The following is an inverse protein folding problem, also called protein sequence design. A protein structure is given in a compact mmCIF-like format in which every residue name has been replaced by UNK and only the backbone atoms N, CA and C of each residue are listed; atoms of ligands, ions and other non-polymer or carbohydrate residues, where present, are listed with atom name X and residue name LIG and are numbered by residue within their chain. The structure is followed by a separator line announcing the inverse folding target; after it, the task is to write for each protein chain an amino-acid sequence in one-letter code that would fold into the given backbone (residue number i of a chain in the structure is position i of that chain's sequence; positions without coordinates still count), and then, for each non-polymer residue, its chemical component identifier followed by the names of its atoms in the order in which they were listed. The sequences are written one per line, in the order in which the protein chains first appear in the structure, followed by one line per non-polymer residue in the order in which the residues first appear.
data_IF_874627348998
#
_entry.id   IF_874627348998
#
_cell.length_a   1.000
_cell.length_b   1.000
_cell.length_c   1.000
_cell.angle_alpha   90.00
_cell.angle_beta   90.00
_cell.angle_gamma   90.00
#
_symmetry.space_group_name_H-M   'P 1'
#
loop_
_entity.id
_entity.type
_entity.pdbx_description
1 polymer ?
#
# COMPACT_ATOMS: atom_id res chain seq x y z
N UNK A 1 5.65 3.75 4.49
CA UNK A 1 6.87 3.67 4.39
C UNK A 1 7.53 2.06 4.96
N UNK A 2 8.72 1.89 4.68
CA UNK A 2 8.87 0.49 4.91
C UNK A 2 9.08 -0.43 6.47
N UNK A 3 8.49 0.18 7.34
CA UNK A 3 8.25 -0.54 8.65
C UNK A 3 6.90 -0.44 8.72
N UNK A 4 5.82 0.54 8.14
CA UNK A 4 4.82 0.07 7.95
C UNK A 4 4.07 -0.77 7.18
N UNK A 5 4.67 -1.34 5.50
CA UNK A 5 4.74 -1.99 4.61
C UNK A 5 4.95 -3.51 5.64
N UNK A 6 6.28 -3.58 6.04
CA UNK A 6 6.48 -4.88 6.71
C UNK A 6 5.65 -5.03 7.81
N UNK A 7 5.29 -4.22 8.99
CA UNK A 7 4.51 -4.90 10.12
C UNK A 7 3.30 -5.69 9.12
N UNK A 8 2.33 -4.38 8.41
CA UNK A 8 1.27 -5.20 7.07
C UNK A 8 1.42 -6.96 6.78
N UNK A 9 2.57 -6.40 5.72
CA UNK A 9 2.68 -8.06 5.50
C UNK A 9 3.03 -9.15 6.55
N UNK A 10 3.79 -8.71 7.74
CA UNK A 10 3.60 -9.95 8.71
C UNK A 10 2.14 -10.07 8.80
N UNK A 11 1.53 -8.92 9.31
CA UNK A 11 -0.01 -9.24 9.91
C UNK A 11 -0.59 -9.70 8.52
N UNK A 12 -0.66 -9.59 7.36
CA UNK A 12 -1.12 -10.49 6.15
C UNK A 12 -0.86 -11.89 6.22
N UNK A 13 0.60 -12.26 6.12
CA UNK A 13 0.89 -13.41 6.32
C UNK A 13 -0.08 -14.73 7.18
N UNK A 14 -0.24 -13.70 8.34
CA UNK A 14 -0.75 -14.55 9.55
C UNK A 14 -2.72 -14.97 9.28
N UNK A 15 -2.78 -13.63 8.54
CA UNK A 15 -4.66 -14.20 8.33
C UNK A 15 -4.63 -14.75 6.94
N UNK A 16 -3.74 -14.47 6.11
CA UNK A 16 -4.01 -15.33 4.55
C UNK A 16 -2.82 -15.86 4.45
N UNK A 17 -2.51 -16.66 4.98
CA UNK A 17 -1.15 -17.44 4.20
C UNK A 17 -0.99 -17.76 3.31
N UNK A 18 -2.07 -18.44 2.23
CA UNK A 18 -1.93 -18.41 1.48
C UNK A 18 -2.36 -17.37 -0.21
N UNK A 19 -2.11 -16.45 0.41
CA UNK A 19 -2.34 -15.25 -0.70
C UNK A 19 -1.10 -15.20 -1.82
N UNK A 20 -1.45 -14.70 -2.30
CA UNK A 20 -0.21 -14.21 -3.73
C UNK A 20 -0.48 -12.71 -3.71
N UNK A 21 0.93 -12.12 -3.70
CA UNK A 21 1.70 -10.74 -3.74
C UNK A 21 1.60 -10.48 -5.11
N UNK A 22 0.95 -9.03 -5.51
CA UNK A 22 0.98 -8.64 -6.64
C UNK A 22 2.00 -7.25 -6.72
N UNK A 23 2.61 -6.80 -7.45
CA UNK A 23 3.22 -5.03 -7.13
C UNK A 23 3.59 -5.08 -8.59
N UNK A 24 3.91 -3.72 -8.82
CA UNK A 24 3.76 -3.09 -10.45
C UNK A 24 5.02 -3.65 -10.79
N UNK A 25 5.29 -3.71 -12.65
CA UNK A 25 6.27 -3.93 -13.36
C UNK A 25 6.41 -2.41 -14.20
N UNK A 26 7.71 -1.81 -13.81
CA UNK A 26 8.34 -1.79 -12.19
C UNK A 26 7.55 -1.33 -11.15
N UNK A 27 8.54 -1.73 -10.11
CA UNK A 27 7.99 -1.43 -8.88
C UNK A 27 8.93 -1.33 -7.95
N UNK A 28 9.30 -0.46 -6.79
CA UNK A 28 10.21 -0.21 -5.91
C UNK A 28 10.41 -1.36 -5.47
N UNK A 29 12.11 -1.62 -5.53
CA UNK A 29 12.37 -2.72 -5.29
C UNK A 29 12.37 -3.39 -3.60
N UNK A 30 12.32 -2.18 -3.09
CA UNK A 30 12.27 -2.75 -1.65
C UNK A 30 10.59 -3.61 -1.43
N UNK A 31 9.46 -3.56 -2.39
CA UNK A 31 8.41 -4.08 -2.09
C UNK A 31 8.38 -5.80 -2.22
N UNK A 32 9.37 -6.14 -3.50
CA UNK A 32 9.27 -7.72 -3.88
C UNK A 32 10.20 -8.26 -2.12
N UNK A 33 10.94 -7.58 -1.68
CA UNK A 33 11.54 -8.07 -0.68
C UNK A 33 11.02 -8.30 0.72
N UNK A 34 10.28 -6.76 0.76
CA UNK A 34 9.38 -7.22 2.36
C UNK A 34 8.42 -7.95 2.31
N UNK A 35 7.60 -8.28 1.34
CA UNK A 35 6.55 -9.72 1.09
C UNK A 35 7.19 -10.96 0.88
N UNK A 36 8.39 -11.09 0.09
CA UNK A 36 8.98 -12.59 0.35
C UNK A 36 9.63 -12.57 1.69
N UNK A 37 10.25 -11.43 2.41
CA UNK A 37 10.84 -11.74 3.74
C UNK A 37 9.55 -12.28 4.82
N UNK A 38 8.61 -11.57 4.34
CA UNK A 38 7.05 -12.28 4.92
C UNK A 38 6.83 -13.43 4.94
N UNK A 39 7.49 -14.27 3.73
CA UNK A 39 6.94 -15.57 3.21
C UNK A 39 6.03 -15.61 2.26
N UNK A 40 5.70 -14.38 1.36
CA UNK A 40 5.04 -14.60 0.26
C UNK A 40 5.67 -14.61 -0.69
N UNK A 41 4.44 -15.33 -1.92
CA UNK A 41 4.74 -15.49 -3.25
C UNK A 41 4.89 -14.06 -3.73
N UNK A 42 5.34 -13.48 -4.50
CA UNK A 42 5.55 -12.15 -5.06
C UNK A 42 4.95 -12.45 -6.95
N UNK A 43 4.47 -12.15 -6.95
CA UNK A 43 4.73 -11.48 -9.04
C UNK A 43 4.33 -9.88 -9.12
N UNK A 44 3.99 -10.17 -10.32
CA UNK A 44 4.15 -8.54 -10.55
C UNK A 44 2.39 -8.66 -11.56
N UNK A 45 2.04 -7.00 -11.93
CA UNK A 45 1.16 -6.36 -12.70
C UNK A 45 1.65 -5.77 -13.78
N UNK A 46 1.06 -5.46 -14.81
CA UNK A 46 1.38 -4.64 -16.01
C UNK A 46 0.99 -3.30 -15.62
N UNK A 47 2.45 -2.14 -15.60
CA UNK A 47 1.80 -1.31 -14.99
C UNK A 47 2.83 -0.15 -16.22
N UNK A 48 4.03 -0.28 -16.48
CA UNK A 48 4.29 0.72 -17.31
C UNK A 48 4.87 0.37 -19.02
N UNK A 49 4.87 1.14 -19.78
CA UNK A 49 4.61 1.26 -21.63
C UNK A 49 6.32 1.76 -21.55
N UNK A 50 6.76 1.13 -22.05
CA UNK A 50 8.19 2.09 -22.37
C UNK A 50 8.09 2.40 -24.02
N UNK A 51 6.93 1.95 -24.54
CA UNK A 51 7.13 2.31 -25.96
C UNK A 51 6.22 3.89 -25.75
N UNK A 52 4.97 3.87 -25.19
CA UNK A 52 4.24 5.11 -25.30
C UNK A 52 4.65 5.60 -24.08
N UNK A 53 5.52 5.56 -23.46
CA UNK A 53 6.16 6.22 -22.15
C UNK A 53 5.12 6.80 -21.11
N UNK A 54 4.46 5.48 -20.46
CA UNK A 54 3.20 5.75 -19.58
C UNK A 54 2.86 4.72 -19.04
N UNK A 55 1.41 4.67 -18.78
CA UNK A 55 0.91 3.67 -17.99
C UNK A 55 0.51 2.80 -19.18
N UNK A 56 0.83 1.33 -18.77
CA UNK A 56 0.18 -0.02 -19.58
C UNK A 56 -1.31 -0.14 -18.62
N UNK A 57 -2.44 0.83 -18.32
CA UNK A 57 -3.40 0.70 -17.83
C UNK A 57 -4.24 -0.62 -18.07
N UNK A 58 -4.57 -0.70 -19.38
CA UNK A 58 -5.25 -2.28 -20.02
C UNK A 58 -4.56 -3.14 -19.68
N UNK A 59 -3.48 -3.06 -19.39
CA UNK A 59 -2.58 -4.35 -19.08
C UNK A 59 -2.82 -4.79 -17.42
N UNK A 60 -2.69 -3.58 -17.10
CA UNK A 60 -2.89 -3.25 -15.59
C UNK A 60 -4.16 -4.02 -15.32
N UNK A 61 -5.15 -3.68 -15.78
CA UNK A 61 -6.52 -3.69 -15.08
C UNK A 61 -6.49 -5.76 -15.99
N UNK A 62 -5.82 -6.07 -17.31
CA UNK A 62 -6.14 -7.49 -17.35
C UNK A 62 -5.64 -8.00 -16.41
N UNK A 63 -4.20 -7.80 -15.63
CA UNK A 63 -3.23 -8.52 -14.77
C UNK A 63 -4.22 -8.74 -13.32
N UNK A 64 -5.33 -7.50 -12.82
CA UNK A 64 -5.82 -7.54 -11.70
C UNK A 64 -6.74 -7.99 -11.92
N UNK A 65 -7.31 -8.16 -13.51
CA UNK A 65 -8.74 -9.38 -13.17
C UNK A 65 -8.17 -10.72 -13.45
N UNK A 66 -7.01 -11.24 -13.73
CA UNK A 66 -6.88 -12.72 -13.80
C UNK A 66 -6.83 -12.73 -12.19
N UNK A 67 -5.90 -11.94 -11.45
CA UNK A 67 -6.03 -12.74 -10.35
C UNK A 67 -7.13 -13.49 -9.50
N UNK A 68 -6.70 -14.15 -8.93
CA UNK A 68 -7.22 -14.82 -7.90
C UNK A 68 -8.02 -14.00 -6.69
N UNK A 69 -9.46 -14.72 -6.01
CA UNK A 69 -9.97 -14.00 -4.89
C UNK A 69 -8.94 -13.94 -3.67
N UNK A 70 -8.59 -12.99 -3.18
CA UNK A 70 -7.79 -12.90 -1.38
C UNK A 70 -6.28 -12.42 -2.08
N UNK A 71 -5.95 -11.92 -3.31
CA UNK A 71 -4.53 -11.82 -3.63
C UNK A 71 -4.28 -10.30 -3.02
N UNK A 72 -2.66 -10.09 -2.56
CA UNK A 72 -2.55 -8.70 -2.28
C UNK A 72 -2.02 -7.79 -3.14
N UNK A 73 -2.50 -6.67 -3.57
CA UNK A 73 -1.96 -5.75 -4.35
C UNK A 73 -1.34 -4.68 -3.46
N UNK A 74 0.24 -4.37 -4.07
CA UNK A 74 0.41 -3.86 -3.76
C UNK A 74 0.81 -2.52 -4.87
N UNK A 75 -0.10 -1.25 -4.30
CA UNK A 75 -0.70 -0.17 -5.29
C UNK A 75 0.21 1.11 -4.73
N UNK A 76 1.16 1.75 -5.61
CA UNK A 76 1.77 3.29 -5.29
C UNK A 76 0.52 4.21 -5.39
N UNK A 77 0.08 5.08 -3.75
CA UNK A 77 -1.23 5.65 -3.81
C UNK A 77 -0.60 7.05 -4.74
N UNK A 78 0.22 7.83 -4.38
CA UNK A 78 0.94 8.91 -6.12
C UNK A 78 2.11 8.66 -6.25
N UNK A 79 2.37 9.20 -7.12
CA UNK A 79 4.28 9.32 -7.18
C UNK A 79 5.01 8.03 -7.49
N UNK A 80 4.66 7.25 -8.34
CA UNK A 80 4.93 5.75 -9.01
C UNK A 80 6.44 6.18 -8.75
N UNK A 81 6.78 5.19 -7.68
CA UNK A 81 8.57 4.96 -7.88
C UNK A 81 8.43 3.56 -8.75
N UNK A 82 9.40 3.31 -9.74
CA UNK A 82 10.19 4.26 -10.28
C UNK A 82 9.65 5.17 -11.72
N UNK A 83 8.59 4.87 -11.77
CA UNK A 83 8.35 5.25 -13.41
C UNK A 83 7.84 6.86 -13.26
N UNK A 84 7.63 7.22 -12.60
CA UNK A 84 7.00 8.82 -12.02
C UNK A 84 5.59 9.11 -13.04
N UNK A 85 4.99 7.66 -13.29
CA UNK A 85 3.77 7.86 -13.60
C UNK A 85 2.60 7.81 -13.12
N UNK A 86 1.48 8.60 -12.98
CA UNK A 86 0.89 8.17 -12.11
C UNK A 86 -0.81 7.73 -13.03
N UNK A 87 -1.67 7.21 -12.56
CA UNK A 87 -3.47 6.32 -13.26
C UNK A 87 -3.70 7.88 -12.69
N UNK A 88 -4.84 8.01 -13.66
CA UNK A 88 -5.74 8.91 -13.52
C UNK A 88 -6.88 8.67 -12.03
N UNK A 89 -7.79 9.73 -12.45
CA UNK A 89 -8.67 9.81 -11.12
C UNK A 89 -9.70 9.19 -11.29
N UNK A 90 -10.09 8.98 -12.77
CA UNK A 90 -10.74 7.70 -13.00
C UNK A 90 -10.50 6.52 -13.52
N UNK A 91 -9.21 6.45 -13.49
CA UNK A 91 -8.82 4.75 -14.00
C UNK A 91 -8.54 4.75 -12.47
N UNK A 92 -8.42 5.05 -11.15
CA UNK A 92 -8.65 4.65 -9.65
C UNK A 92 -10.09 3.90 -9.47
N UNK A 93 -11.01 4.67 -10.23
CA UNK A 93 -12.56 4.28 -9.88
C UNK A 93 -12.47 2.49 -10.57
N UNK A 94 -11.88 2.33 -11.97
CA UNK A 94 -11.99 1.49 -12.63
C UNK A 94 -11.11 0.25 -11.72
N UNK A 95 -9.96 0.77 -11.48
CA UNK A 95 -9.04 -0.19 -10.28
C UNK A 95 -9.94 -0.51 -9.17
N UNK A 96 -10.51 0.39 -8.63
CA UNK A 96 -11.02 0.02 -7.12
C UNK A 96 -12.83 -0.82 -7.56
N UNK A 97 -13.11 -1.12 -8.51
CA UNK A 97 -14.13 -1.68 -8.68
C UNK A 97 -13.84 -3.21 -9.63
N UNK A 98 -12.46 -3.45 -10.25
CA UNK A 98 -11.54 -4.51 -9.70
C UNK A 98 -11.54 -5.21 -8.54
N UNK A 99 -10.87 -4.52 -7.82
CA UNK A 99 -10.33 -5.06 -6.54
C UNK A 99 -11.70 -5.72 -5.81
N UNK A 100 -12.46 -4.73 -6.25
CA UNK A 100 -14.26 -5.04 -5.41
C UNK A 100 -14.36 -6.01 -5.71
N UNK A 101 -14.69 -6.29 -7.21
CA UNK A 101 -15.35 -7.42 -7.85
C UNK A 101 -13.89 -8.99 -7.58
N UNK A 102 -13.48 -8.83 -7.78
CA UNK A 102 -12.59 -9.82 -7.46
C UNK A 102 -11.69 -10.31 -6.13
N UNK A 103 -12.66 -9.43 -5.40
CA UNK A 103 -12.51 -9.70 -3.53
C UNK A 103 -10.77 -9.52 -3.47
N UNK A 104 -9.74 -8.54 -3.99
CA UNK A 104 -8.86 -8.60 -4.18
C UNK A 104 -8.38 -7.65 -2.38
N UNK A 105 -7.52 -7.33 -1.54
CA UNK A 105 -6.67 -7.07 -0.74
C UNK A 105 -5.97 -6.02 -0.97
N UNK A 106 -6.14 -4.43 -0.85
CA UNK A 106 -5.55 -3.13 -1.31
C UNK A 106 -4.32 -3.01 -0.47
N UNK A 107 -3.16 -2.90 -0.81
CA UNK A 107 -2.29 -2.01 -0.06
C UNK A 107 -1.90 -0.90 -0.57
N UNK A 108 -1.99 0.31 0.11
CA UNK A 108 -1.95 1.39 -0.83
C UNK A 108 -0.23 1.62 -0.15
N UNK A 109 1.26 2.42 -1.11
CA UNK A 109 1.83 2.47 -0.34
C UNK A 109 2.20 4.54 -0.83
N UNK A 110 2.39 4.80 0.13
CA UNK A 110 1.93 6.53 0.15
C UNK A 110 3.42 7.19 0.52
N UNK A 111 4.69 7.13 0.03
CA UNK A 111 5.61 7.54 0.27
C UNK A 111 5.92 9.34 -0.27
N UNK A 112 5.06 9.71 -1.00
CA UNK A 112 5.43 10.97 -1.85
C UNK A 112 4.40 11.48 -1.67
N UNK A 113 3.33 11.51 -0.97
CA UNK A 113 2.06 12.61 -0.31
C UNK A 113 2.39 13.84 -0.55
N UNK A 114 2.00 14.47 -1.38
CA UNK A 114 2.16 16.28 -1.55
C UNK A 114 2.92 16.80 -2.48
N UNK A 115 4.22 16.07 -3.24
CA UNK A 115 4.51 15.87 -4.34
C UNK A 115 4.16 15.68 -5.93
N UNK A 116 3.01 15.02 -5.65
CA UNK A 116 2.28 15.19 -6.99
C UNK A 116 1.33 16.13 -7.45
N UNK A 117 0.15 16.43 -7.15
CA UNK A 117 -0.79 17.68 -7.32
C UNK A 117 -1.08 18.21 -5.92
N UNK A 118 -0.92 17.86 -4.87
CA UNK A 118 -1.50 18.37 -3.49
C UNK A 118 -1.43 17.28 -2.20
N UNK A 119 -1.37 17.37 -0.78
CA UNK A 119 -1.41 16.88 -0.26
C UNK A 119 -3.04 15.90 -0.26
N UNK A 120 -4.23 17.19 -0.27
CA UNK A 120 -5.32 16.70 -0.37
C UNK A 120 -5.91 15.56 -1.60
N UNK A 121 -4.96 16.04 -2.79
CA UNK A 121 -5.41 15.34 -4.09
C UNK A 121 -4.37 13.99 -4.20
N UNK A 122 -3.65 14.11 -3.61
CA UNK A 122 -2.58 12.65 -3.58
C UNK A 122 -3.19 11.59 -2.58
N UNK A 123 -4.08 12.49 -1.59
CA UNK A 123 -4.54 11.20 -0.32
C UNK A 123 -5.91 10.80 -1.07
N UNK A 124 -6.47 11.76 -2.09
CA UNK A 124 -8.10 11.49 -2.16
C UNK A 124 -8.18 9.68 -2.77
N UNK A 125 -7.67 9.20 -3.69
CA UNK A 125 -7.41 7.95 -3.48
C UNK A 125 -7.95 6.77 -2.43
N UNK A 126 -7.52 7.14 -1.21
CA UNK A 126 -7.64 6.74 -0.04
C UNK A 126 -9.67 6.63 0.17
N UNK A 127 -9.95 7.98 -0.14
CA UNK A 127 -11.44 8.14 0.43
C UNK A 127 -12.56 7.20 -0.37
N UNK A 128 -11.70 7.16 -2.21
CA UNK A 128 -12.32 6.30 -2.75
C UNK A 128 -12.80 4.96 -2.31
N UNK A 129 -11.41 4.15 -1.99
CA UNK A 129 -11.32 2.79 -1.64
C UNK A 129 -12.68 2.68 -0.47
N UNK A 130 -12.33 3.84 0.42
CA UNK A 130 -13.73 3.88 2.14
C UNK A 130 -14.69 3.85 1.67
N UNK A 131 -15.13 4.67 0.46
CA UNK A 131 -16.46 4.95 -0.08
C UNK A 131 -16.87 3.50 -0.67
N UNK A 132 -15.75 3.12 -1.47
CA UNK A 132 -16.18 1.86 -2.26
C UNK A 132 -16.74 0.41 -1.28
N UNK A 133 -16.77 0.65 0.27
CA UNK A 133 -16.56 0.05 1.18
C UNK A 133 -15.61 -1.00 1.29
N UNK A 134 -14.23 -1.16 1.02
CA UNK A 134 -13.08 -1.51 1.05
C UNK A 134 -11.96 -1.47 2.22
N UNK A 135 -11.85 -2.65 3.12
CA UNK A 135 -11.03 -3.25 3.93
C UNK A 135 -9.69 -2.63 3.04
N UNK A 136 -8.76 -2.20 3.70
CA UNK A 136 -7.64 -1.82 2.95
C UNK A 136 -6.51 -0.96 3.92
N UNK A 137 -5.05 -1.34 3.49
CA UNK A 137 -3.93 -1.17 4.32
C UNK A 137 -3.28 0.22 3.45
N UNK A 138 -2.98 1.01 4.43
CA UNK A 138 -1.92 2.27 4.04
C UNK A 138 -0.95 2.46 4.68
N UNK A 139 0.23 2.34 4.11
CA UNK A 139 1.55 2.78 4.97
C UNK A 139 2.32 4.05 4.32
N UNK A 140 2.00 4.91 5.04
CA UNK A 140 2.21 6.12 4.55
C UNK A 140 3.75 6.61 5.69
N UNK A 141 4.49 7.35 4.52
CA UNK A 141 6.03 7.68 5.15
C UNK A 141 6.14 9.09 5.36
N UNK A 142 6.71 9.50 6.30
CA UNK A 142 7.20 11.41 6.21
C UNK A 142 8.81 10.99 6.09
N UNK A 143 9.51 9.93 5.41
CA UNK A 143 10.84 10.79 4.99
C UNK A 143 11.10 11.98 3.79
N UNK A 144 9.84 11.80 2.83
CA UNK A 144 10.24 12.88 2.18
C UNK A 144 9.33 14.06 2.15
N UNK A 145 8.30 14.16 2.58
CA UNK A 145 7.07 15.06 2.41
C UNK A 145 7.22 15.85 4.08
N UNK A 146 8.08 15.48 5.34
CA UNK A 146 8.28 16.32 6.48
C UNK A 146 9.79 15.83 5.68
N UNK A 147 10.54 15.82 4.81
CA UNK A 147 12.26 15.84 5.11
C UNK A 147 12.71 15.02 6.20
N UNK A 148 12.16 14.08 6.79
CA UNK A 148 12.05 13.63 8.33
C UNK A 148 12.86 11.98 8.02
N UNK A 149 13.39 12.35 6.49
CA UNK A 149 14.08 10.74 6.13
C UNK A 149 15.41 9.72 7.62
N UNK A 150 15.93 10.82 8.05
CA UNK A 150 17.09 10.17 8.84
C UNK A 150 16.11 9.52 10.03
N UNK A 151 14.83 10.34 10.72
CA UNK A 151 14.20 9.79 11.97
C UNK A 151 13.09 8.93 11.93
N UNK A 152 13.14 8.06 10.53
CA UNK A 152 12.64 6.70 10.51
C UNK A 152 10.92 6.71 11.02
N UNK A 153 10.66 7.89 10.52
CA UNK A 153 8.97 8.02 10.96
C UNK A 153 7.74 7.60 9.53
N UNK A 154 6.48 6.79 9.83
CA UNK A 154 5.80 6.76 9.54
C UNK A 154 4.88 6.18 10.00
N UNK A 155 3.32 5.80 9.36
CA UNK A 155 2.12 5.12 10.09
C UNK A 155 2.00 4.31 9.21
N UNK A 156 1.61 2.96 9.72
CA UNK A 156 0.68 2.01 9.09
C UNK A 156 -0.88 1.88 9.65
N UNK A 157 -2.09 2.35 8.26
CA UNK A 157 -3.25 2.30 8.69
C UNK A 157 -4.20 1.37 8.37
N UNK A 158 -5.17 0.70 9.07
CA UNK A 158 -5.75 -0.03 8.72
C UNK A 158 -7.38 0.23 8.70
N UNK A 159 -8.17 0.41 7.71
CA UNK A 159 -9.46 0.13 7.00
C UNK A 159 -10.17 -0.87 7.39
N UNK A 160 -10.46 -1.08 8.86
CA UNK A 160 -11.84 -2.22 9.06
C UNK A 160 -13.55 -1.68 8.57
N UNK A 161 -14.27 -2.74 9.15
CA UNK A 161 -15.40 -3.32 8.57
C UNK A 161 -15.79 -1.98 9.72
N UNK A 162 -15.63 -2.71 10.72
CA UNK A 162 -15.82 -1.76 11.87
C UNK A 162 -14.93 -1.44 13.55
N UNK A 163 -15.47 -1.12 14.43
CA UNK A 163 -14.56 -0.98 15.78
C UNK A 163 -14.27 -2.25 16.24
N UNK A 164 -15.04 -3.34 15.96
CA UNK A 164 -14.47 -4.51 16.78
C UNK A 164 -13.53 -5.27 15.81
N UNK A 165 -13.55 -5.48 14.51
CA UNK A 165 -12.61 -5.76 13.87
C UNK A 165 -11.47 -5.15 14.01
N UNK A 166 -11.48 -3.80 14.02
CA UNK A 166 -10.76 -2.98 13.60
C UNK A 166 -9.39 -2.89 15.18
N UNK A 167 -10.71 -3.37 16.36
CA UNK A 167 -9.60 -3.15 17.95
C UNK A 167 -9.12 -4.74 17.34
N UNK A 168 -9.43 -5.56 16.64
CA UNK A 168 -8.69 -7.25 16.96
C UNK A 168 -7.77 -6.94 15.87
N UNK A 169 -7.63 -6.43 14.69
CA UNK A 169 -6.31 -5.86 14.06
C UNK A 169 -5.40 -5.13 14.46
N UNK A 170 -5.61 -4.43 15.28
CA UNK A 170 -4.67 -3.39 15.83
C UNK A 170 -4.44 -4.46 16.86
N UNK A 171 -4.70 -5.07 18.08
CA UNK A 171 -3.55 -6.04 18.84
C UNK A 171 -3.16 -7.12 18.30
N UNK A 172 -3.11 -7.34 16.95
CA UNK A 172 -2.60 -8.63 15.95
C UNK A 172 -1.32 -7.64 15.84
N UNK A 173 -1.41 -6.40 15.49
CA UNK A 173 -0.56 -5.27 14.83
C UNK A 173 0.59 -5.40 15.96
N UNK A 174 0.32 -4.98 16.98
CA UNK A 174 0.60 -5.01 18.61
C UNK A 174 1.93 -6.21 18.55
N UNK A 175 1.50 -7.49 18.10
CA UNK A 175 2.44 -8.32 18.80
C UNK A 175 3.43 -8.57 17.02
N UNK A 176 2.74 -7.98 16.33
CA UNK A 176 4.13 -7.65 15.32
C UNK A 176 5.06 -7.12 15.71
N UNK A 177 4.83 -5.77 15.76
CA UNK A 177 5.16 -4.59 16.41
C UNK A 177 6.29 -4.99 17.61
N UNK A 178 5.92 -5.73 18.66
CA UNK A 178 6.40 -6.21 19.38
C UNK A 178 7.59 -6.90 19.12
N UNK A 179 7.22 -8.16 18.28
CA UNK A 179 7.95 -8.96 18.24
C UNK A 179 9.43 -9.01 17.23
N UNK A 180 9.26 -7.76 16.41
CA UNK A 180 10.14 -7.28 15.16
C UNK A 180 11.13 -5.93 16.12
N UNK A 181 10.62 -5.25 16.80
CA UNK A 181 11.58 -3.65 17.13
C UNK A 181 11.06 -3.29 18.88
N UNK A 182 10.07 -4.17 19.40
CA UNK A 182 9.31 -4.01 20.85
C UNK A 182 7.94 -2.47 20.59
N UNK A 183 9.03 -1.08 20.16
CA UNK A 183 7.93 -0.07 19.75
C UNK A 183 8.79 0.87 19.37
N UNK A 184 8.03 1.83 18.06
CA UNK A 184 9.02 2.61 17.44
C UNK A 184 10.04 3.71 18.46
N UNK A 185 10.73 4.11 17.69
CA UNK A 185 11.37 5.30 18.73
C UNK A 185 10.45 6.52 18.61
N UNK A 186 9.87 7.43 19.46
CA UNK A 186 9.26 7.94 19.44
C UNK A 186 9.32 9.73 18.78
N UNK A 187 10.99 10.26 19.02
CA UNK A 187 11.34 11.36 18.72
C UNK A 187 10.27 12.21 17.33
N UNK A 188 10.53 11.03 15.91
CA UNK A 188 10.01 11.54 14.87
C UNK A 188 8.55 11.30 14.80
N UNK A 189 7.96 10.93 15.55
CA UNK A 189 6.19 10.83 15.87
C UNK A 189 6.36 12.23 16.61
N UNK A 190 6.61 12.59 17.64
CA UNK A 190 6.75 13.84 17.73
C UNK A 190 6.68 15.35 17.19
N UNK A 191 8.20 15.08 16.34
CA UNK A 191 8.25 16.16 15.68
C UNK A 191 7.24 16.03 14.46
N UNK A 192 6.39 15.42 13.96
CA UNK A 192 5.34 14.91 13.21
C UNK A 192 3.92 15.64 13.83
N UNK A 193 3.11 15.66 14.97
CA UNK A 193 2.61 16.03 15.80
C UNK A 193 2.71 17.59 16.64
N UNK A 194 4.18 17.82 16.43
CA UNK A 194 4.49 19.01 17.11
C UNK A 194 3.76 20.05 15.88
#
# INVERSE_FOLDING_TARGET
GTGGLKIGADFLKKVSPNAKVLISDPSWENHRAIFVNAGFEVDTYAYYDAAKRGVNFDGMLASLNAAAPGTIVVLHACCHNPTGYDITDAQWDQVIAVVKAKGLTAFLDMAYQGFGHGIAEDGAVIGKFVAAGLNIFVSTSFSKSFSLYGERVGALSVVASDKEEAARVLSQLKIAIRTNYSNPPIHGGAVVVA
#
